data_IF_280243619247
#
_entry.id   IF_280243619247
#
_cell.length_a   1.000
_cell.length_b   1.000
_cell.length_c   1.000
_cell.angle_alpha   90.00
_cell.angle_beta   90.00
_cell.angle_gamma   90.00
#
_symmetry.space_group_name_H-M   'P 1'
#
loop_
_entity.id
_entity.type
_entity.pdbx_description
1 polymer ?
#
# COMPACT_ATOMS: atom_id res chain seq x y z
N UNK A 1 -30.38 3.20 1.75
CA UNK A 1 -29.15 2.36 1.60
C UNK A 1 -27.72 3.24 1.41
N UNK A 2 -27.15 3.32 2.08
CA UNK A 2 -25.93 4.28 2.35
C UNK A 2 -25.09 3.34 0.80
N UNK A 3 -24.61 4.37 -0.24
CA UNK A 3 -23.73 3.99 -1.18
C UNK A 3 -22.67 3.94 -0.16
N UNK A 4 -21.59 2.91 -0.33
CA UNK A 4 -20.69 2.80 -0.20
C UNK A 4 -19.77 3.27 -1.16
N UNK A 5 -18.70 3.87 -0.34
CA UNK A 5 -17.78 5.16 -0.67
C UNK A 5 -16.25 4.47 -0.87
N UNK A 6 -16.16 4.92 -2.69
CA UNK A 6 -15.07 4.51 -3.06
C UNK A 6 -14.48 5.15 -2.39
N UNK A 7 -12.89 4.65 -2.48
CA UNK A 7 -11.84 5.41 -1.89
C UNK A 7 -10.34 5.40 -2.39
N UNK A 8 -9.56 5.80 -2.37
CA UNK A 8 -8.27 5.19 -2.54
C UNK A 8 -7.22 4.83 -2.16
N UNK A 9 -6.85 3.72 -2.74
CA UNK A 9 -6.21 2.78 -2.32
C UNK A 9 -4.85 3.00 -2.48
N UNK A 10 -4.09 3.36 -3.39
CA UNK A 10 -2.57 3.77 -4.19
C UNK A 10 -2.85 4.58 -5.41
N UNK A 11 -2.11 5.16 -5.31
CA UNK A 11 -1.16 6.40 -6.05
C UNK A 11 0.16 6.47 -6.36
N UNK A 12 0.18 7.47 -7.58
CA UNK A 12 2.08 7.86 -7.87
C UNK A 12 2.42 8.65 -7.12
N UNK A 13 2.25 9.09 -5.85
CA UNK A 13 2.88 10.38 -5.03
C UNK A 13 4.19 10.12 -4.33
N UNK A 14 4.75 11.12 -4.14
CA UNK A 14 6.02 10.43 -3.29
C UNK A 14 5.77 9.71 -2.01
N UNK A 15 5.84 8.71 -1.41
CA UNK A 15 5.13 8.00 -0.34
C UNK A 15 6.35 7.92 1.14
N UNK A 16 6.02 8.11 2.02
CA UNK A 16 7.10 8.29 3.47
C UNK A 16 8.37 7.55 3.51
N UNK A 17 8.66 6.35 2.42
CA UNK A 17 9.69 5.80 2.10
C UNK A 17 11.36 6.81 1.33
N UNK A 18 10.33 7.46 0.08
CA UNK A 18 11.12 8.66 -0.40
C UNK A 18 11.12 7.72 -2.23
N UNK A 19 10.34 7.01 -2.12
CA UNK A 19 9.90 6.21 -3.46
C UNK A 19 8.44 6.51 -3.76
N UNK A 20 8.16 5.91 -4.96
CA UNK A 20 6.98 6.19 -6.02
C UNK A 20 6.47 4.94 -6.42
N UNK A 21 5.49 4.29 -6.08
CA UNK A 21 4.76 3.01 -6.70
C UNK A 21 4.03 3.65 -8.20
N UNK A 22 4.43 3.36 -9.39
CA UNK A 22 3.43 3.19 -10.61
C UNK A 22 2.42 2.26 -10.98
N UNK A 23 1.55 2.86 -10.88
CA UNK A 23 0.16 2.45 -10.73
C UNK A 23 0.07 1.10 -11.83
N UNK A 24 0.66 1.50 -13.21
CA UNK A 24 0.78 0.71 -14.52
C UNK A 24 1.53 -0.67 -13.61
N UNK A 25 2.07 -0.70 -13.28
CA UNK A 25 3.27 -1.83 -13.42
C UNK A 25 2.95 -2.80 -11.64
N UNK A 26 2.05 -2.42 -11.26
CA UNK A 26 1.24 -2.83 -10.44
C UNK A 26 0.50 -4.48 -10.64
N UNK A 27 0.56 -5.45 -10.21
CA UNK A 27 -0.19 -6.31 -10.67
C UNK A 27 -0.80 -6.80 -9.24
N UNK A 28 -2.51 -6.79 -9.58
CA UNK A 28 -3.26 -7.18 -8.61
C UNK A 28 -4.62 -8.45 -8.47
N UNK A 29 -3.90 -8.92 -9.39
CA UNK A 29 -4.02 -10.43 -10.01
C UNK A 29 -4.51 -11.30 -8.71
N UNK A 30 -3.73 -11.36 -7.79
CA UNK A 30 -3.21 -12.40 -6.63
C UNK A 30 -4.51 -12.05 -5.11
N UNK A 31 -3.85 -10.44 -5.35
CA UNK A 31 -4.88 -10.10 -4.16
C UNK A 31 -6.78 -9.84 -4.06
N UNK A 32 -6.62 -9.97 -5.61
CA UNK A 32 -8.54 -9.93 -6.08
C UNK A 32 -8.52 -11.04 -5.91
N UNK A 33 -7.90 -12.62 -5.83
CA UNK A 33 -8.86 -13.36 -5.50
C UNK A 33 -9.31 -13.91 -4.05
N UNK A 34 -8.48 -13.44 -2.63
CA UNK A 34 -8.83 -13.35 -1.37
C UNK A 34 -8.39 -11.62 -1.53
N UNK A 35 -9.67 -10.59 -1.45
CA UNK A 35 -9.06 -9.35 -1.25
C UNK A 35 -9.58 -9.00 0.02
N UNK A 36 -9.02 -9.50 0.91
CA UNK A 36 -9.30 -9.16 2.47
C UNK A 36 -9.06 -7.63 2.39
N UNK A 37 -9.50 -7.11 3.72
CA UNK A 37 -9.12 -5.46 4.19
C UNK A 37 -8.41 -6.00 5.90
N UNK A 38 -7.10 -6.28 5.90
CA UNK A 38 -7.05 -6.33 7.80
C UNK A 38 -6.51 -4.79 8.04
N UNK A 39 -6.51 -5.45 8.94
CA UNK A 39 -6.24 -4.05 10.38
C UNK A 39 -4.99 -3.56 10.86
N UNK A 40 -4.28 -2.65 10.56
CA UNK A 40 -3.14 -2.25 10.98
C UNK A 40 -1.88 -3.19 10.33
N UNK A 41 -1.91 -3.77 9.30
CA UNK A 41 -1.30 -4.51 8.18
C UNK A 41 -0.94 -6.16 9.15
N UNK A 42 -1.79 -6.20 10.10
CA UNK A 42 -1.53 -7.51 10.98
C UNK A 42 -2.38 -8.76 10.39
N UNK A 43 -1.68 -9.90 9.92
CA UNK A 43 -2.23 -10.90 9.66
C UNK A 43 -2.85 -11.56 10.01
N UNK A 44 -4.17 -12.13 9.73
CA UNK A 44 -5.28 -13.01 10.76
C UNK A 44 -6.29 -11.63 11.24
N UNK A 45 -5.87 -10.19 11.65
CA UNK A 45 -6.71 -9.60 11.97
C UNK A 45 -7.97 -9.18 10.42
N UNK A 46 -8.85 -9.66 10.10
CA UNK A 46 -8.89 -9.60 8.87
C UNK A 46 -10.48 -8.84 9.39
N UNK A 47 -10.81 -7.36 8.88
CA UNK A 47 -12.15 -6.87 9.19
C UNK A 47 -13.37 -6.63 8.40
N UNK A 48 -13.09 -7.33 6.75
CA UNK A 48 -13.77 -7.12 5.81
C UNK A 48 -12.63 -7.37 4.37
N UNK A 49 -13.51 -7.09 3.08
CA UNK A 49 -13.01 -6.84 2.09
C UNK A 49 -12.80 -5.77 1.06
N UNK A 50 -12.31 -5.76 0.56
CA UNK A 50 -12.34 -4.53 -0.63
C UNK A 50 -12.70 -5.05 -1.94
N UNK A 51 -14.13 -4.47 -2.13
CA UNK A 51 -14.61 -4.58 -3.48
C UNK A 51 -14.74 -3.98 -4.53
N UNK A 52 -14.50 -4.15 -5.81
CA UNK A 52 -14.56 -3.50 -7.06
C UNK A 52 -13.28 -2.73 -7.21
N UNK A 53 -12.13 -3.15 -6.73
CA UNK A 53 -11.25 -2.91 -7.20
C UNK A 53 -10.61 -2.77 -8.92
N UNK A 54 -10.22 -1.55 -8.82
CA UNK A 54 -10.04 -0.80 -10.02
C UNK A 54 -8.48 0.12 -10.42
N UNK A 55 -8.28 -0.53 -11.27
CA UNK A 55 -6.53 0.35 -11.52
C UNK A 55 -7.02 1.27 -12.48
N UNK A 56 -7.04 2.44 -12.47
CA UNK A 56 -7.82 3.62 -13.21
C UNK A 56 -6.66 5.05 -13.22
N UNK A 57 -5.55 4.82 -14.27
CA UNK A 57 -4.65 5.71 -14.63
C UNK A 57 -3.57 5.60 -13.52
N UNK A 58 -3.38 6.71 -13.05
CA UNK A 58 -2.42 6.68 -11.65
C UNK A 58 -2.80 6.30 -10.60
N UNK A 59 -4.21 5.66 -10.38
CA UNK A 59 -5.01 5.66 -8.85
C UNK A 59 -5.71 4.13 -8.94
N UNK A 60 -5.08 2.86 -7.86
CA UNK A 60 -5.77 2.36 -7.63
C UNK A 60 -7.18 2.67 -6.78
N UNK A 61 -8.33 2.43 -6.52
CA UNK A 61 -9.57 2.56 -6.31
C UNK A 61 -10.33 1.14 -5.26
N UNK A 62 -10.84 1.08 -4.52
CA UNK A 62 -12.19 0.40 -4.20
C UNK A 62 -13.17 0.71 -3.38
N UNK A 63 -13.69 -0.09 -3.10
CA UNK A 63 -14.93 0.03 -1.49
C UNK A 63 -14.61 -1.02 -0.61
N UNK A 64 -14.34 -0.23 0.60
CA UNK A 64 -14.14 -1.41 1.77
C UNK A 64 -15.42 -1.24 2.09
N UNK A 65 -15.43 -2.68 1.92
CA UNK A 65 -17.12 -3.49 2.74
C UNK A 65 -16.67 -4.19 4.54
N UNK A 66 -17.27 -3.64 5.43
CA UNK A 66 -17.08 -4.63 6.39
C UNK A 66 -17.36 -5.62 7.04
N UNK A 67 -17.01 -6.60 7.30
CA UNK A 67 -17.86 -7.92 7.60
C UNK A 67 -18.59 -8.17 8.94
N UNK A 68 -18.62 -7.49 9.96
CA UNK A 68 -19.01 -7.07 11.20
C UNK A 68 -18.97 -8.61 11.75
N UNK A 69 -17.82 -9.40 11.39
CA UNK A 69 -17.86 -10.57 12.06
C UNK A 69 -17.06 -10.96 13.61
N UNK A 70 -16.28 -9.89 13.80
CA UNK A 70 -15.22 -9.61 15.13
C UNK A 70 -16.10 -8.40 15.58
N UNK A 71 -16.02 -8.09 17.03
CA UNK A 71 -15.69 -6.90 17.21
C UNK A 71 -14.63 -5.78 17.31
N UNK A 72 -13.94 -6.24 16.11
CA UNK A 72 -12.87 -5.42 15.87
C UNK A 72 -13.43 -5.00 14.66
N UNK A 73 -13.85 -5.48 13.95
CA UNK A 73 -14.43 -5.16 12.33
C UNK A 73 -15.93 -3.83 12.78
N UNK A 74 -16.67 -4.29 13.35
CA UNK A 74 -18.07 -3.83 13.68
C UNK A 74 -17.64 -2.16 14.49
N UNK A 75 -16.37 -2.32 15.00
CA UNK A 75 -15.73 -0.87 15.77
C UNK A 75 -15.05 -0.14 14.32
N UNK A 76 -14.50 -1.17 13.99
CA UNK A 76 -13.84 -0.38 12.65
C UNK A 76 -15.01 0.31 11.38
N UNK A 77 -15.91 -0.34 11.78
CA UNK A 77 -17.10 0.30 10.48
C UNK A 77 -17.27 1.60 11.72
N UNK A 78 -17.99 1.57 12.22
CA UNK A 78 -18.16 2.67 13.20
C UNK A 78 -17.74 3.91 13.12
N UNK A 79 -16.31 3.47 13.27
CA UNK A 79 -14.91 4.49 13.15
C UNK A 79 -14.85 5.15 11.71
N UNK A 80 -15.17 4.17 10.36
CA UNK A 80 -14.69 4.70 9.26
C UNK A 80 -16.22 5.39 8.79
N UNK A 81 -17.20 5.16 9.21
CA UNK A 81 -18.84 5.88 9.24
C UNK A 81 -18.19 7.25 9.49
N UNK A 82 -18.35 7.16 10.80
CA UNK A 82 -18.01 8.26 11.55
C UNK A 82 -16.93 9.67 10.95
N UNK A 83 -15.88 8.91 10.71
CA UNK A 83 -14.56 9.46 9.92
C UNK A 83 -13.45 9.87 10.68
N UNK A 84 -13.70 8.72 12.40
CA UNK A 84 -11.80 8.99 12.57
C UNK A 84 -11.02 8.46 12.19
N UNK A 85 -11.66 7.26 11.11
CA UNK A 85 -10.57 6.38 10.95
C UNK A 85 -10.31 6.54 9.16
N UNK A 86 -9.89 6.91 8.35
CA UNK A 86 -9.64 7.38 7.05
C UNK A 86 -8.63 7.36 5.84
N UNK A 87 -7.86 6.78 6.33
CA UNK A 87 -6.41 5.86 5.65
C UNK A 87 -6.79 4.38 5.70
N UNK A 88 -6.70 4.03 4.31
CA UNK A 88 -5.78 2.90 4.01
C UNK A 88 -4.73 2.85 3.71
N UNK A 89 -4.07 2.03 3.62
CA UNK A 89 -2.44 1.46 2.99
C UNK A 89 -2.44 0.15 2.41
N UNK A 90 -1.25 0.10 1.55
CA UNK A 90 -1.16 -1.09 0.78
C UNK A 90 0.50 -1.76 1.33
N UNK A 91 0.47 -3.23 1.23
CA UNK A 91 1.61 -4.31 1.04
C UNK A 91 1.79 -4.56 0.26
N UNK A 92 3.05 -4.35 -0.72
CA UNK A 92 3.13 -4.75 -2.04
C UNK A 92 4.64 -5.52 -1.99
N UNK A 93 4.96 -6.25 -2.65
CA UNK A 93 5.72 -7.13 -3.87
C UNK A 93 7.16 -6.05 -4.21
N UNK A 94 7.91 -5.79 -4.34
CA UNK A 94 8.79 -5.05 -4.86
C UNK A 94 9.05 -6.16 -6.65
N UNK A 95 9.00 -6.34 -7.69
CA UNK A 95 9.18 -6.90 -8.66
C UNK A 95 10.44 -5.93 -9.43
N UNK A 96 10.21 -4.73 -9.36
CA UNK A 96 11.32 -3.86 -10.30
C UNK A 96 11.73 -2.61 -9.74
N UNK A 97 13.02 -2.01 -9.88
CA UNK A 97 12.91 -0.47 -9.39
C UNK A 97 13.88 -0.30 -10.52
N UNK A 98 13.48 1.04 -11.14
CA UNK A 98 14.54 2.33 -11.21
C UNK A 98 14.55 3.44 -10.85
N UNK A 99 16.31 3.89 -11.29
CA UNK A 99 16.94 4.84 -11.14
C UNK A 99 17.06 6.19 -12.55
N UNK A 100 16.11 5.21 -13.88
CA UNK A 100 16.14 6.31 -14.71
C UNK A 100 15.12 7.74 -14.59
N UNK A 101 16.11 8.79 -15.03
CA UNK A 101 15.23 9.80 -14.95
C UNK A 101 13.71 10.20 -15.19
N UNK A 102 13.47 9.50 -16.19
CA UNK A 102 11.67 9.43 -16.64
C UNK A 102 11.46 9.16 -15.70
N UNK A 103 11.49 8.06 -14.74
CA UNK A 103 10.68 7.82 -13.65
C UNK A 103 11.23 8.74 -12.45
N UNK A 104 11.88 9.02 -12.17
CA UNK A 104 11.88 9.92 -10.73
C UNK A 104 11.41 11.23 -10.93
N UNK A 105 10.73 11.83 -9.84
CA UNK A 105 10.50 12.93 -9.45
C UNK A 105 11.39 13.68 -8.73
N UNK A 106 10.82 15.23 -8.35
CA UNK A 106 11.68 15.97 -7.52
C UNK A 106 11.09 15.54 -6.31
N UNK A 107 12.73 15.89 -5.53
CA UNK A 107 12.30 14.98 -3.76
C UNK A 107 12.30 14.13 -3.92
N UNK A 108 12.90 13.28 -4.56
CA UNK A 108 12.64 11.66 -4.21
C UNK A 108 14.15 11.29 -4.02
N UNK A 109 14.17 10.93 -2.94
CA UNK A 109 15.39 9.95 -2.61
C UNK A 109 15.48 8.69 -2.85
N UNK A 110 14.61 7.34 -3.37
CA UNK A 110 14.62 6.35 -3.35
C UNK A 110 14.41 5.80 -4.99
N UNK A 111 14.92 5.19 -5.73
CA UNK A 111 14.27 4.67 -6.75
C UNK A 111 12.60 4.55 -6.72
N UNK A 112 12.40 4.84 -8.27
CA UNK A 112 10.74 3.79 -8.32
C UNK A 112 10.64 2.61 -8.62
N UNK A 113 9.66 2.58 -8.04
CA UNK A 113 9.14 0.85 -7.72
C UNK A 113 8.11 0.79 -9.18
N UNK A 114 8.50 0.30 -10.32
CA UNK A 114 7.72 0.18 -11.47
C UNK A 114 7.10 -1.10 -11.93
N UNK A 115 7.42 -1.97 -11.19
CA UNK A 115 6.97 -3.08 -11.00
C UNK A 115 6.42 -3.85 -9.43
N UNK A 116 5.70 -4.30 -9.36
CA UNK A 116 5.01 -4.49 -7.85
C UNK A 116 3.63 -5.61 -7.91
N UNK A 117 3.41 -6.06 -6.70
CA UNK A 117 2.25 -7.36 -6.56
C UNK A 117 1.34 -6.60 -5.06
N UNK A 118 0.48 -6.25 -5.48
CA UNK A 118 -0.20 -5.78 -4.33
C UNK A 118 -0.60 -7.39 -3.30
N UNK A 119 -0.09 -7.37 -2.37
CA UNK A 119 -0.66 -8.89 -1.42
C UNK A 119 -1.56 -8.46 -0.38
N UNK A 120 -1.48 -6.69 0.06
CA UNK A 120 -2.61 -6.81 1.06
C UNK A 120 -3.03 -5.06 0.93
N UNK A 121 -4.19 -4.98 2.24
CA UNK A 121 -5.03 -3.53 1.90
C UNK A 121 -5.55 -3.78 3.16
N UNK A 122 -5.15 -2.70 3.70
CA UNK A 122 -5.35 -2.20 5.66
C UNK A 122 -5.58 -0.92 5.79
N UNK A 123 -7.20 -1.03 6.57
CA UNK A 123 -7.41 0.58 7.46
C UNK A 123 -6.18 0.36 8.52
N UNK A 124 -5.83 2.20 8.61
CA UNK A 124 -4.43 1.98 9.14
C UNK A 124 -5.09 3.68 9.80
N UNK A 125 -4.62 3.91 11.43
CA UNK A 125 -5.01 4.75 11.69
C UNK A 125 -4.17 6.50 11.52
N UNK A 126 -2.62 5.83 11.76
CA UNK A 126 -1.66 6.83 11.16
C UNK A 126 -0.97 6.23 9.75
N UNK A 127 -1.41 7.01 8.85
CA UNK A 127 -0.20 6.59 7.44
C UNK A 127 0.74 7.69 7.62
N UNK A 128 1.73 7.40 7.77
CA UNK A 128 2.89 8.55 8.18
C UNK A 128 2.98 9.79 7.14
N UNK A 129 2.38 9.18 6.19
CA UNK A 129 1.81 10.50 5.14
C UNK A 129 0.74 9.83 4.48
N UNK A 130 -0.21 10.53 3.56
CA UNK A 130 -0.90 9.92 3.23
C UNK A 130 -1.14 8.95 2.55
N UNK A 131 0.29 8.49 1.80
CA UNK A 131 0.76 7.38 1.62
C UNK A 131 1.75 6.25 1.87
N UNK A 132 1.18 5.60 3.08
CA UNK A 132 2.02 4.65 4.00
C UNK A 132 1.70 3.63 3.54
N UNK A 133 2.61 2.77 3.20
CA UNK A 133 2.81 1.78 2.49
C UNK A 133 3.69 0.55 3.14
N UNK A 134 3.62 -0.82 2.80
CA UNK A 134 4.22 -2.10 3.06
C UNK A 134 4.85 -2.41 2.46
N UNK A 135 6.35 -2.21 2.41
CA UNK A 135 6.91 -2.57 1.25
C UNK A 135 7.46 -4.21 1.28
N UNK A 136 7.69 -4.85 0.66
CA UNK A 136 8.79 -6.21 0.78
C UNK A 136 9.25 -6.56 -0.53
N UNK A 137 10.13 -7.31 -0.29
CA UNK A 137 10.92 -8.12 -1.42
C UNK A 137 11.55 -9.53 -1.22
N UNK A 138 11.50 -10.36 -1.93
CA UNK A 138 11.65 -11.79 -1.95
C UNK A 138 11.23 -12.28 -0.35
N UNK A 139 9.66 -11.99 0.37
CA UNK A 139 8.94 -12.27 1.18
C UNK A 139 9.92 -11.58 2.32
N UNK A 140 10.54 -10.71 2.54
CA UNK A 140 11.21 -9.88 3.17
C UNK A 140 10.39 -8.17 3.59
N UNK A 141 10.53 -8.10 4.72
CA UNK A 141 9.68 -6.71 4.42
C UNK A 141 11.06 -5.48 4.79
N UNK A 142 10.64 -4.54 3.97
CA UNK A 142 11.42 -3.46 4.30
C UNK A 142 11.27 -2.23 5.05
N UNK A 143 12.02 -2.13 6.05
CA UNK A 143 11.96 -1.20 7.15
C UNK A 143 12.48 0.31 6.51
N UNK A 144 11.84 1.49 7.35
CA UNK A 144 12.75 2.80 7.05
C UNK A 144 13.91 2.61 7.73
N UNK A 145 14.80 3.08 7.48
CA UNK A 145 16.06 3.37 8.70
C UNK A 145 16.08 4.61 9.80
N UNK A 146 16.27 4.25 10.74
CA UNK A 146 16.08 5.52 11.76
C UNK A 146 16.46 6.43 11.57
N UNK A 147 17.22 6.63 10.10
CA UNK A 147 17.67 8.42 9.68
C UNK A 147 16.88 8.76 8.89
N UNK A 148 15.62 8.11 8.76
CA UNK A 148 14.48 8.92 7.57
C UNK A 148 14.85 8.79 6.50
N UNK A 149 15.72 8.51 6.16
CA UNK A 149 15.97 8.68 4.70
C UNK A 149 16.56 7.60 3.68
N UNK A 150 16.73 6.46 4.10
CA UNK A 150 16.99 5.10 2.97
C UNK A 150 15.85 3.92 3.19
N UNK A 151 15.35 3.90 1.92
CA UNK A 151 14.77 2.93 1.45
C UNK A 151 14.98 2.13 0.54
N UNK A 152 14.87 1.04 0.17
CA UNK A 152 15.88 0.53 -0.85
C UNK A 152 16.97 0.01 -1.08
N UNK A 153 17.54 -0.32 0.01
CA UNK A 153 19.29 -0.81 0.36
C UNK A 153 19.87 -1.64 -0.51
N UNK A 154 18.77 -2.23 -0.68
CA UNK A 154 18.92 -3.47 -1.65
C UNK A 154 19.65 -3.40 -3.27
N UNK A 155 19.49 -2.32 -3.78
CA UNK A 155 20.76 -1.34 -5.00
C UNK A 155 21.66 -1.57 -4.55
N UNK A 156 21.87 -0.96 -3.12
CA UNK A 156 23.71 -1.02 -2.50
C UNK A 156 24.05 -2.06 -2.05
N UNK A 157 23.45 -3.35 -1.90
CA UNK A 157 23.78 -4.59 -2.11
C UNK A 157 24.08 -5.34 -3.04
N UNK A 158 23.51 -4.91 -4.20
CA UNK A 158 23.65 -5.64 -5.38
C UNK A 158 25.17 -5.41 -6.17
N UNK A 159 25.21 -4.01 -5.63
CA UNK A 159 27.05 -3.48 -6.00
C UNK A 159 28.07 -3.66 -5.04
N UNK A 160 27.78 -4.74 -4.15
CA UNK A 160 29.21 -4.98 -3.40
C UNK A 160 29.10 -6.80 -3.31
N UNK A 161 28.46 -7.20 -4.47
CA UNK A 161 28.55 -8.56 -4.74
C UNK A 161 29.37 -8.77 -6.01
N UNK A 162 30.07 -7.77 -6.86
CA UNK A 162 30.84 -8.00 -7.41
C UNK A 162 32.41 -8.28 -7.26
#
# INVERSE_FOLDING_TARGET
MSKTKRVRISNESLNSYGTRVLTAGMNVEQYNRNPVLLYMHERGQVIGLVKDLKVEGEEVTGELVFDEATELSRRCKKQWEFGSLKMVSVGIDILELSESPEHLVQGQSSPTITKSKLFEVSLVDIGANDDAIVLQKDGQRIELGKDGGTVLPLLHSNNNQK
#
